data_IF_529220461990
#
_entry.id   IF_529220461990
#
_cell.length_a   1.000
_cell.length_b   1.000
_cell.length_c   1.000
_cell.angle_alpha   90.00
_cell.angle_beta   90.00
_cell.angle_gamma   90.00
#
_symmetry.space_group_name_H-M   'P 1'
#
loop_
_entity.id
_entity.type
_entity.pdbx_description
1 polymer ?
#
# COMPACT_ATOMS: atom_id res chain seq x y z
N UNK A 1 4.75 6.57 7.33
CA UNK A 1 4.08 5.98 7.02
C UNK A 1 2.43 6.11 7.36
N UNK A 2 1.78 5.95 5.90
CA UNK A 2 0.54 6.34 6.37
C UNK A 2 -0.78 5.34 6.82
N UNK A 3 -0.33 4.07 5.99
CA UNK A 3 -1.64 3.09 6.00
C UNK A 3 -0.65 1.79 5.76
N UNK A 4 -1.49 0.67 6.32
CA UNK A 4 -1.09 -0.76 5.85
C UNK A 4 -2.07 -1.45 5.09
N UNK A 5 -1.90 -2.07 4.14
CA UNK A 5 -3.16 -2.63 2.58
C UNK A 5 -2.65 -4.05 2.76
N UNK A 6 -3.59 -4.92 2.48
CA UNK A 6 -3.49 -5.95 1.92
C UNK A 6 -3.85 -6.38 0.52
N UNK A 7 -3.62 -6.87 -0.50
CA UNK A 7 -4.47 -7.23 -1.37
C UNK A 7 -4.65 -8.54 -1.93
N UNK A 8 -5.68 -8.82 -2.68
CA UNK A 8 -5.83 -10.05 -3.35
C UNK A 8 -6.10 -10.07 -4.67
N UNK A 9 -5.06 -11.41 -4.85
CA UNK A 9 -4.59 -11.23 -6.89
C UNK A 9 -5.55 -12.46 -7.14
N UNK A 10 -6.09 -12.18 -8.08
CA UNK A 10 -6.85 -13.18 -9.02
C UNK A 10 -8.01 -13.92 -7.78
N UNK A 11 -8.20 -12.92 -6.84
CA UNK A 11 -9.58 -13.81 -5.94
C UNK A 11 -8.53 -15.06 -5.35
N UNK A 12 -8.03 -15.61 -5.34
CA UNK A 12 -7.36 -16.69 -4.58
C UNK A 12 -5.70 -16.70 -4.12
N UNK A 13 -4.93 -15.36 -4.10
CA UNK A 13 -4.13 -15.29 -2.95
C UNK A 13 -3.68 -14.17 -2.38
N UNK A 14 -3.42 -13.85 -1.36
CA UNK A 14 -3.18 -12.42 -0.71
C UNK A 14 -1.75 -12.28 -0.15
N UNK A 15 -1.73 -11.44 -0.25
CA UNK A 15 -0.53 -10.81 0.18
C UNK A 15 -1.01 -9.28 1.56
N UNK A 16 -0.10 -9.71 2.89
CA UNK A 16 -0.67 -8.92 3.85
C UNK A 16 0.74 -7.70 4.03
N UNK A 17 0.52 -6.57 4.98
CA UNK A 17 1.68 -5.91 5.38
C UNK A 17 2.13 -5.03 4.20
N UNK A 18 1.58 -4.89 3.29
CA UNK A 18 2.12 -3.84 2.13
C UNK A 18 1.68 -2.41 3.16
N UNK A 19 2.71 -1.62 2.66
CA UNK A 19 2.44 -0.46 3.53
C UNK A 19 2.32 1.08 2.36
N UNK A 20 1.86 1.61 2.36
CA UNK A 20 1.97 3.10 1.70
C UNK A 20 2.20 3.98 2.59
N UNK A 21 3.29 4.72 2.06
CA UNK A 21 4.85 5.45 2.70
C UNK A 21 4.78 6.73 2.00
N UNK A 22 4.31 8.15 2.51
CA UNK A 22 4.68 9.27 2.21
C UNK A 22 6.49 9.56 2.27
N UNK A 23 6.96 9.38 0.88
CA UNK A 23 8.37 9.92 0.65
C UNK A 23 8.55 11.05 -0.13
N UNK A 24 9.96 11.41 -0.34
CA UNK A 24 10.22 12.92 -0.54
C UNK A 24 9.74 13.07 -2.21
N UNK A 25 8.91 12.34 -2.73
CA UNK A 25 8.57 12.18 -4.42
C UNK A 25 7.12 12.19 -3.94
N UNK A 26 6.01 12.21 -3.08
CA UNK A 26 5.05 11.53 -3.18
C UNK A 26 4.99 9.87 -2.04
N UNK A 27 3.51 9.74 -2.63
CA UNK A 27 3.34 8.66 -2.08
C UNK A 27 3.30 7.35 -3.05
N UNK A 28 3.78 5.97 -2.18
CA UNK A 28 4.68 5.15 -2.96
C UNK A 28 3.98 4.10 -2.06
N UNK A 29 4.24 2.59 -2.67
CA UNK A 29 3.82 1.16 -2.22
C UNK A 29 5.17 0.69 -1.81
N UNK A 30 5.39 0.05 -0.63
CA UNK A 30 6.25 -0.72 -0.31
C UNK A 30 5.84 -1.71 0.15
N UNK A 31 6.33 -2.75 -0.66
CA UNK A 31 5.94 -3.97 0.17
C UNK A 31 6.69 -5.00 1.53
N UNK A 32 6.06 -5.80 1.43
CA UNK A 32 6.16 -6.45 2.87
C UNK A 32 8.01 -6.77 3.00
N UNK A 33 8.69 -7.11 3.90
CA UNK A 33 9.60 -7.12 3.56
C UNK A 33 10.38 -7.54 5.12
N UNK A 34 11.60 -8.77 5.12
CA UNK A 34 11.76 -8.75 6.48
C UNK A 34 13.75 -8.73 6.68
N UNK A 35 13.90 -8.73 7.75
CA UNK A 35 15.25 -8.29 8.14
C UNK A 35 16.42 -9.78 8.12
N UNK A 36 17.08 -9.84 7.22
CA UNK A 36 17.90 -11.02 6.92
C UNK A 36 18.83 -10.97 8.27
N UNK A 37 19.62 -12.83 8.24
CA UNK A 37 20.60 -12.55 9.48
C UNK A 37 21.74 -11.15 9.25
N UNK A 38 22.51 -11.21 7.77
CA UNK A 38 23.15 -9.85 7.66
C UNK A 38 22.64 -8.65 7.52
N UNK A 39 21.48 -8.68 8.14
CA UNK A 39 20.97 -7.78 8.81
C UNK A 39 20.09 -6.47 7.46
N UNK A 40 20.30 -6.93 6.56
CA UNK A 40 19.58 -6.39 5.18
C UNK A 40 18.45 -6.56 5.44
N UNK A 41 17.28 -5.51 4.83
CA UNK A 41 16.03 -5.83 4.43
C UNK A 41 15.66 -6.63 2.93
N UNK A 42 14.99 -7.29 3.09
CA UNK A 42 14.26 -8.13 1.23
C UNK A 42 13.01 -8.16 1.78
N UNK A 43 12.18 -7.79 0.19
CA UNK A 43 11.11 -8.06 0.18
C UNK A 43 10.72 -9.50 0.15
N UNK A 44 9.65 -9.67 1.11
CA UNK A 44 8.90 -11.28 0.75
C UNK A 44 8.03 -11.18 -0.18
N UNK A 45 7.34 -10.56 -0.66
CA UNK A 45 6.32 -10.71 -2.02
C UNK A 45 6.98 -9.30 -2.61
N UNK A 46 7.47 -9.28 -3.71
CA UNK A 46 7.72 -8.91 -4.66
C UNK A 46 7.18 -8.84 -6.43
N UNK A 47 6.63 -7.50 -6.98
CA UNK A 47 6.72 -7.77 -8.31
C UNK A 47 8.21 -7.70 -9.42
N UNK A 48 8.11 -8.80 -10.51
CA UNK A 48 9.03 -9.09 -11.22
C UNK A 48 9.82 -7.86 -12.07
N UNK A 49 8.50 -7.21 -12.86
CA UNK A 49 9.09 -5.93 -13.26
C UNK A 49 7.92 -5.04 -12.85
N UNK A 50 8.23 -3.57 -13.60
CA UNK A 50 7.85 -2.34 -13.43
C UNK A 50 6.51 -2.44 -13.75
N UNK A 51 5.51 -3.04 -14.64
CA UNK A 51 4.70 -2.79 -15.05
C UNK A 51 2.96 -3.44 -14.06
N UNK A 52 4.32 -4.64 -13.84
CA UNK A 52 3.22 -5.09 -12.20
C UNK A 52 3.46 -4.46 -11.13
N UNK A 53 4.46 -4.00 -10.78
CA UNK A 53 4.44 -3.06 -9.94
C UNK A 53 3.45 -1.70 -9.64
N UNK A 54 3.82 -0.72 -11.29
CA UNK A 54 2.43 -0.11 -11.37
C UNK A 54 0.84 -0.65 -11.04
N UNK A 55 0.60 -1.71 -11.47
CA UNK A 55 -0.89 -2.14 -11.34
C UNK A 55 -0.86 -1.91 -9.63
N UNK A 56 -0.49 -2.86 -9.15
CA UNK A 56 -0.08 -2.88 -7.40
C UNK A 56 -0.16 -1.52 -7.11
N UNK A 57 0.62 -0.43 -7.04
CA UNK A 57 0.46 1.01 -6.52
C UNK A 57 -0.29 1.21 -6.91
N UNK A 58 -0.98 1.59 -8.21
CA UNK A 58 -2.13 2.17 -8.36
C UNK A 58 -3.67 1.99 -7.62
N UNK A 59 -3.84 0.59 -7.90
CA UNK A 59 -4.94 -0.33 -7.38
C UNK A 59 -4.83 0.17 -5.16
N UNK A 60 -3.47 -0.10 -5.19
CA UNK A 60 -3.46 0.09 -3.34
C UNK A 60 -4.23 2.30 -3.42
N UNK A 61 -2.97 2.60 -3.99
CA UNK A 61 -3.45 3.93 -4.15
C UNK A 61 -4.37 4.99 -4.15
N UNK A 62 -5.25 4.53 -5.38
CA UNK A 62 -6.64 4.91 -5.90
C UNK A 62 -7.46 4.45 -4.54
N UNK A 63 -7.74 3.18 -4.16
CA UNK A 63 -8.30 2.99 -2.71
C UNK A 63 -8.11 3.91 -1.47
N UNK A 64 -6.72 3.88 -1.37
CA UNK A 64 -5.97 4.84 -0.27
C UNK A 64 -6.64 6.05 -0.33
N UNK A 65 -7.12 7.10 -1.42
CA UNK A 65 -7.08 8.09 -1.33
C UNK A 65 -8.84 8.23 -1.57
N UNK A 66 -9.46 7.06 -1.99
CA UNK A 66 -10.78 6.66 -1.97
C UNK A 66 -11.54 6.96 -0.41
N UNK A 67 -10.98 5.94 0.36
CA UNK A 67 -10.92 6.24 2.03
C UNK A 67 -10.60 7.24 2.64
N UNK A 68 -9.55 8.17 2.25
CA UNK A 68 -9.37 9.54 2.76
C UNK A 68 -10.36 10.62 2.58
N UNK A 69 -10.96 10.56 1.03
CA UNK A 69 -12.21 11.81 0.79
C UNK A 69 -13.45 11.11 1.83
N UNK A 70 -13.77 9.86 1.95
CA UNK A 70 -14.93 9.18 2.63
C UNK A 70 -14.64 9.76 4.30
N UNK A 71 -13.43 9.69 4.77
CA UNK A 71 -12.94 10.44 5.71
C UNK A 71 -13.44 11.90 6.18
N UNK A 72 -12.80 12.80 5.43
CA UNK A 72 -13.21 13.99 4.94
C UNK A 72 -14.91 14.15 5.55
N UNK A 73 -15.70 13.58 4.62
CA UNK A 73 -16.73 13.75 4.08
C UNK A 73 -17.85 13.33 5.72
N UNK A 74 -17.39 11.98 6.18
CA UNK A 74 -17.81 11.96 7.70
C UNK A 74 -17.53 12.41 8.67
N UNK A 75 -16.74 13.17 8.34
CA UNK A 75 -16.01 14.22 9.83
C UNK A 75 -16.64 15.69 9.47
N UNK A 76 -16.81 15.85 7.69
CA UNK A 76 -17.97 16.98 7.76
C UNK A 76 -19.30 17.30 8.32
N UNK A 77 -19.97 15.82 8.28
CA UNK A 77 -21.19 15.34 8.46
C UNK A 77 -21.46 15.20 10.13
N UNK A 78 -20.22 14.79 10.83
CA UNK A 78 -20.42 15.07 12.11
C UNK A 78 -20.06 15.96 12.97
N UNK A 79 -19.50 16.87 12.61
CA UNK A 79 -19.50 18.33 12.74
C UNK A 79 -20.55 19.39 12.66
N UNK A 80 -21.67 18.73 12.38
CA UNK A 80 -22.88 19.72 11.33
C UNK A 80 -24.39 18.91 12.69
#
# INVERSE_FOLDING_TARGET
MKAIASITLDNEFVVHDIRVIDGNNGLFVAMPSKRTPDGEFRDIAHPINSATRGKIQEAILAEYHRLGKLEEELEEAGAS
#
